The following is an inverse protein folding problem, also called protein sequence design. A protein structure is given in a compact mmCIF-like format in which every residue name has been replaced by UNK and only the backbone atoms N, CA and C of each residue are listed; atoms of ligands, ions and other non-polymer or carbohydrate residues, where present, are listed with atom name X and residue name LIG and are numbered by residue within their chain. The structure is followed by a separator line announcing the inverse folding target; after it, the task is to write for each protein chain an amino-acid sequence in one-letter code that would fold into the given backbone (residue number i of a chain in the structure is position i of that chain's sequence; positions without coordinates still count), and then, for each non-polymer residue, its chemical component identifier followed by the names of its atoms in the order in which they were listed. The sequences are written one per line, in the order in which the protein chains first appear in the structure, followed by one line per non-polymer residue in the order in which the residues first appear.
data_IF_196901446363
#
_entry.id   IF_196901446363
#
_cell.length_a   1.000
_cell.length_b   1.000
_cell.length_c   1.000
_cell.angle_alpha   90.00
_cell.angle_beta   90.00
_cell.angle_gamma   90.00
#
_symmetry.space_group_name_H-M   'P 1'
#
loop_
_entity.id
_entity.type
_entity.pdbx_description
1 polymer ?
#
# COMPACT_ATOMS: atom_id res chain seq x y z
N UNK A 1 38.58 -41.26 -26.66
CA UNK A 1 38.44 -40.08 -25.89
C UNK A 1 37.05 -39.73 -25.25
N UNK A 2 36.79 -40.64 -23.88
CA UNK A 2 35.45 -40.80 -23.22
C UNK A 2 35.91 -39.20 -22.15
N UNK A 3 35.64 -38.41 -21.64
CA UNK A 3 35.50 -37.29 -20.64
C UNK A 3 35.14 -37.71 -19.55
N UNK A 4 35.88 -38.00 -18.63
CA UNK A 4 35.25 -38.23 -17.29
C UNK A 4 35.46 -36.76 -16.19
N UNK A 5 33.87 -36.60 -16.56
CA UNK A 5 33.45 -35.34 -15.92
C UNK A 5 31.90 -35.87 -15.20
N UNK A 6 31.94 -36.52 -14.08
CA UNK A 6 30.92 -36.84 -13.21
C UNK A 6 31.22 -37.94 -12.21
N UNK A 7 32.31 -37.36 -11.42
CA UNK A 7 32.48 -37.71 -10.03
C UNK A 7 33.13 -36.90 -8.88
N UNK A 8 32.80 -35.53 -8.88
CA UNK A 8 32.79 -35.21 -7.51
C UNK A 8 31.84 -34.14 -7.14
N UNK A 9 30.33 -34.71 -6.97
CA UNK A 9 29.34 -33.51 -6.41
C UNK A 9 28.60 -34.72 -5.02
N UNK A 10 29.64 -35.87 -4.91
CA UNK A 10 28.83 -35.99 -3.42
C UNK A 10 29.08 -35.97 -2.10
N UNK A 11 30.14 -35.04 -1.92
CA UNK A 11 30.51 -34.65 -0.31
C UNK A 11 30.98 -33.10 -0.11
N UNK A 12 29.31 -32.37 -0.34
CA UNK A 12 29.16 -30.70 0.08
C UNK A 12 28.69 -31.41 1.61
N UNK A 13 29.49 -30.77 2.94
CA UNK A 13 28.52 -31.37 4.20
C UNK A 13 27.46 -30.25 4.29
N UNK A 14 26.44 -31.23 4.42
CA UNK A 14 25.42 -30.96 5.26
C UNK A 14 25.27 -29.81 6.19
N UNK A 15 25.96 -28.57 5.89
CA UNK A 15 25.60 -27.61 7.01
C UNK A 15 25.85 -26.13 6.05
N UNK A 16 24.28 -26.09 5.81
CA UNK A 16 23.69 -25.03 4.87
C UNK A 16 23.61 -23.96 6.26
N UNK A 17 24.83 -23.74 7.07
CA UNK A 17 24.96 -22.81 7.79
C UNK A 17 24.46 -21.66 7.32
N UNK A 18 23.03 -21.29 7.25
CA UNK A 18 22.20 -19.91 7.50
C UNK A 18 23.60 -19.13 6.43
N UNK A 19 23.29 -19.34 5.35
CA UNK A 19 23.61 -18.03 4.09
C UNK A 19 22.83 -16.79 4.30
N UNK A 20 23.04 -15.99 4.95
CA UNK A 20 22.64 -14.84 4.70
C UNK A 20 21.39 -14.64 3.56
N UNK A 21 20.37 -14.34 3.57
CA UNK A 21 19.60 -13.73 2.09
C UNK A 21 20.22 -12.33 1.67
N UNK A 22 21.18 -11.97 2.57
CA UNK A 22 21.10 -10.31 2.21
C UNK A 22 22.62 -10.27 2.62
N UNK A 23 23.37 -9.21 1.57
CA UNK A 23 24.26 -8.81 1.30
C UNK A 23 25.54 -8.36 2.41
N UNK A 24 26.25 -9.16 3.07
CA UNK A 24 27.22 -8.37 4.48
C UNK A 24 27.09 -6.51 4.25
N UNK A 25 26.70 -6.14 5.35
CA UNK A 25 26.77 -4.88 5.30
C UNK A 25 25.44 -3.89 5.03
N UNK A 26 24.79 -4.50 3.93
CA UNK A 26 23.89 -3.65 3.45
C UNK A 26 22.87 -3.65 4.27
N UNK A 27 21.82 -2.82 4.04
CA UNK A 27 20.69 -2.45 4.87
C UNK A 27 19.11 -3.75 4.17
N UNK A 28 18.87 -4.43 5.71
CA UNK A 28 17.82 -5.11 5.40
C UNK A 28 16.15 -4.33 5.04
N UNK A 29 16.08 -4.22 3.86
CA UNK A 29 14.74 -3.59 3.83
C UNK A 29 13.47 -4.84 3.95
N UNK A 30 12.37 -4.60 4.88
CA UNK A 30 11.09 -5.36 4.97
C UNK A 30 10.06 -4.67 4.08
N UNK A 31 9.41 -5.31 3.08
CA UNK A 31 8.48 -4.83 2.47
C UNK A 31 7.30 -5.54 3.11
N UNK A 32 6.07 -4.92 3.43
CA UNK A 32 4.88 -5.98 3.44
C UNK A 32 3.93 -5.56 2.29
N UNK A 33 3.65 -6.81 2.26
CA UNK A 33 2.92 -7.11 0.40
C UNK A 33 4.00 -8.12 -0.36
N UNK A 34 3.18 -8.61 -1.43
CA UNK A 34 3.87 -9.54 -1.90
C UNK A 34 3.70 -9.59 -3.45
N UNK A 35 2.58 -8.32 -3.37
CA UNK A 35 1.78 -8.11 -5.84
C UNK A 35 2.70 -7.72 -5.66
N UNK A 36 2.76 -7.23 -7.34
CA UNK A 36 3.09 -6.86 -8.88
C UNK A 36 3.93 -5.66 -8.23
N UNK A 37 3.65 -4.59 -7.02
CA UNK A 37 4.47 -3.38 -6.63
C UNK A 37 5.82 -4.00 -6.22
N UNK A 38 5.40 -4.64 -4.84
CA UNK A 38 6.73 -5.31 -4.24
C UNK A 38 7.38 -6.41 -4.90
N UNK A 39 7.42 -6.85 -6.13
CA UNK A 39 7.74 -7.27 -7.27
C UNK A 39 8.99 -6.43 -8.39
N UNK A 40 8.31 -5.17 -8.14
CA UNK A 40 9.20 -4.50 -8.76
C UNK A 40 9.96 -3.51 -8.18
N UNK A 41 9.69 -4.09 -6.74
CA UNK A 41 10.64 -3.14 -5.70
C UNK A 41 11.76 -3.95 -5.76
N UNK A 42 12.04 -4.97 -5.93
CA UNK A 42 13.01 -6.44 -5.23
C UNK A 42 13.45 -6.23 -7.21
N UNK A 43 13.22 -5.85 -8.52
CA UNK A 43 13.95 -5.66 -9.40
C UNK A 43 14.90 -4.25 -9.31
N UNK A 44 14.54 -3.56 -8.97
CA UNK A 44 14.92 -2.23 -8.37
C UNK A 44 16.36 -2.25 -7.28
N UNK A 45 15.75 -3.38 -6.37
CA UNK A 45 16.92 -3.40 -4.83
C UNK A 45 17.84 -4.35 -5.68
N UNK A 46 17.67 -4.93 -6.60
CA UNK A 46 18.88 -5.96 -7.05
C UNK A 46 19.87 -4.91 -8.11
N UNK A 47 19.53 -3.90 -8.42
CA UNK A 47 20.81 -3.05 -9.39
C UNK A 47 21.23 -1.90 -8.08
N UNK A 48 20.59 -1.45 -7.19
CA UNK A 48 21.19 -1.20 -6.33
C UNK A 48 21.86 -1.82 -4.80
N UNK A 49 22.40 -3.21 -5.72
CA UNK A 49 22.94 -3.97 -4.87
C UNK A 49 22.17 -4.73 -3.24
N UNK A 50 20.98 -4.31 -3.00
CA UNK A 50 20.46 -4.30 -1.54
C UNK A 50 19.50 -5.60 -2.27
N UNK A 51 18.49 -6.33 -1.49
CA UNK A 51 17.67 -7.56 -1.11
C UNK A 51 16.77 -6.81 0.08
N UNK A 52 15.59 -7.49 -0.39
CA UNK A 52 14.47 -7.00 0.00
C UNK A 52 13.72 -8.38 1.20
N UNK A 53 13.30 -8.56 2.59
CA UNK A 53 12.53 -8.96 2.77
C UNK A 53 11.02 -9.15 3.13
N UNK A 54 10.24 -9.98 2.29
CA UNK A 54 8.75 -9.77 2.22
C UNK A 54 7.98 -10.19 3.56
N UNK A 55 6.91 -9.74 3.53
CA UNK A 55 6.15 -10.56 4.10
C UNK A 55 4.97 -10.77 2.98
N UNK A 56 4.67 -11.99 2.99
CA UNK A 56 3.89 -12.92 1.88
C UNK A 56 2.58 -13.14 2.40
N UNK A 57 1.59 -13.81 2.01
CA UNK A 57 0.59 -14.02 2.24
C UNK A 57 0.54 -15.64 1.58
N UNK A 58 1.31 -16.08 0.43
CA UNK A 58 1.75 -17.04 -0.12
C UNK A 58 2.76 -17.32 -1.04
N UNK A 59 3.60 -18.26 -0.93
CA UNK A 59 4.95 -18.49 -1.92
C UNK A 59 4.38 -18.26 -3.31
N UNK A 60 3.50 -18.80 -3.52
CA UNK A 60 3.22 -18.56 -5.40
C UNK A 60 2.79 -16.83 -5.45
N UNK A 61 2.85 -15.84 -4.60
CA UNK A 61 2.64 -14.66 -4.80
C UNK A 61 3.99 -14.17 -5.51
N UNK A 62 3.35 -13.18 -6.29
CA UNK A 62 3.97 -11.93 -7.42
C UNK A 62 5.19 -12.11 -7.10
N UNK A 63 5.64 -11.26 -6.33
CA UNK A 63 7.23 -10.89 -5.21
C UNK A 63 7.83 -12.14 -4.72
N UNK A 64 7.25 -13.01 -4.09
CA UNK A 64 7.66 -14.25 -3.51
C UNK A 64 8.60 -15.20 -4.15
N UNK A 65 7.90 -15.08 -5.54
CA UNK A 65 8.55 -16.21 -6.63
C UNK A 65 9.94 -15.50 -6.81
N UNK A 66 9.98 -13.94 -6.87
CA UNK A 66 11.44 -13.55 -6.92
C UNK A 66 12.36 -13.15 -6.20
N UNK A 67 11.84 -12.96 -4.42
CA UNK A 67 12.33 -12.87 -3.46
C UNK A 67 13.32 -13.68 -2.55
N UNK A 68 14.68 -12.97 -2.30
CA UNK A 68 15.34 -14.44 -1.37
C UNK A 68 15.18 -14.73 0.01
N UNK A 69 14.45 -13.72 0.41
CA UNK A 69 13.71 -13.88 1.95
C UNK A 69 12.38 -13.87 1.56
N UNK A 70 11.62 -14.68 2.36
CA UNK A 70 10.08 -14.23 2.36
C UNK A 70 10.03 -15.21 3.51
N UNK A 71 9.12 -14.24 4.14
CA UNK A 71 8.16 -14.67 5.72
C UNK A 71 6.60 -14.87 5.43
N UNK A 72 6.35 -15.99 5.10
CA UNK A 72 4.91 -16.00 5.13
C UNK A 72 4.31 -15.95 6.55
N UNK A 73 3.33 -15.05 6.30
CA UNK A 73 2.56 -14.27 7.12
C UNK A 73 1.02 -13.17 6.55
N UNK A 74 0.42 -12.85 7.84
CA UNK A 74 -0.78 -11.72 7.04
C UNK A 74 -0.69 -10.66 7.97
N UNK A 75 -0.34 -9.56 7.04
CA UNK A 75 0.09 -8.25 7.18
C UNK A 75 -1.20 -7.67 8.07
N UNK A 76 -2.19 -8.24 8.59
CA UNK A 76 -3.56 -8.27 10.03
C UNK A 76 -2.78 -8.55 10.89
N UNK A 77 -1.73 -9.38 10.99
CA UNK A 77 -1.23 -10.01 12.50
C UNK A 77 -0.12 -9.53 13.00
N UNK A 78 0.05 -8.63 14.00
CA UNK A 78 1.12 -7.51 14.78
C UNK A 78 2.28 -8.43 14.98
N UNK A 79 2.14 -10.19 15.25
CA UNK A 79 3.78 -10.88 15.27
C UNK A 79 3.85 -11.30 14.08
N UNK A 80 3.10 -11.24 13.12
CA UNK A 80 3.78 -11.95 11.74
C UNK A 80 4.78 -10.62 11.26
N UNK A 81 3.74 -9.20 11.57
CA UNK A 81 4.95 -7.97 11.58
C UNK A 81 6.08 -7.83 12.24
N UNK A 82 5.93 -8.08 13.38
CA UNK A 82 7.17 -8.09 14.49
C UNK A 82 8.38 -9.06 13.60
N UNK A 83 7.93 -10.36 13.08
CA UNK A 83 8.66 -11.61 12.26
C UNK A 83 9.59 -10.96 11.76
N UNK A 84 8.65 -10.14 10.45
CA UNK A 84 9.52 -9.39 9.42
C UNK A 84 10.39 -8.40 9.50
N UNK A 85 9.90 -7.80 10.33
CA UNK A 85 10.62 -6.53 10.67
C UNK A 85 11.77 -6.86 11.48
N UNK A 86 11.97 -7.94 12.39
CA UNK A 86 13.14 -8.73 12.79
C UNK A 86 14.31 -8.51 12.20
N UNK A 87 15.72 -7.50 12.94
CA UNK A 87 16.55 -7.10 12.12
C UNK A 87 16.55 -6.35 11.20
N UNK A 88 15.10 -6.07 10.88
CA UNK A 88 15.46 -5.26 9.13
C UNK A 88 15.98 -3.59 9.75
N UNK A 89 16.14 -2.75 8.65
CA UNK A 89 16.94 -1.44 9.22
C UNK A 89 15.45 -0.61 8.90
N UNK A 90 14.55 -0.93 8.16
CA UNK A 90 12.81 -0.44 7.71
C UNK A 90 12.18 -1.14 7.80
N UNK A 91 10.92 -0.95 7.82
CA UNK A 91 9.66 -1.49 7.40
C UNK A 91 8.92 -0.49 6.23
N UNK A 92 8.98 -1.14 5.48
CA UNK A 92 7.76 -0.64 4.08
C UNK A 92 6.73 -0.92 4.07
N UNK A 93 5.89 -0.67 2.41
CA UNK A 93 5.07 -1.28 2.11
C UNK A 93 4.89 -1.11 1.01
N UNK A 94 3.86 -2.40 -0.01
CA UNK A 94 3.73 -2.51 -1.25
C UNK A 94 2.24 -1.66 -1.47
N UNK A 95 1.23 -1.76 -0.40
CA UNK A 95 -0.11 -1.38 -0.26
C UNK A 95 -0.11 -0.31 0.87
N UNK A 96 -1.46 0.27 1.29
CA UNK A 96 -2.05 0.68 2.06
C UNK A 96 -2.90 0.18 3.40
N UNK A 97 -3.13 -1.28 2.90
CA UNK A 97 -4.04 -1.62 4.13
C UNK A 97 -3.51 -2.16 5.70
N UNK A 98 -2.11 -1.98 5.53
CA UNK A 98 -1.79 -2.60 7.47
C UNK A 98 -2.47 -1.97 7.90
N UNK A 99 -3.00 -2.23 9.20
CA UNK A 99 -3.37 -1.57 10.28
C UNK A 99 -2.36 -0.27 10.84
N UNK A 100 -3.15 0.43 10.92
CA UNK A 100 -2.56 1.91 11.75
C UNK A 100 -2.14 1.43 13.21
N UNK A 101 -2.95 1.14 13.77
CA UNK A 101 -2.30 0.66 15.27
C UNK A 101 -1.16 -0.38 15.17
N UNK A 102 -1.01 -1.19 14.49
CA UNK A 102 -0.04 -2.32 14.49
C UNK A 102 1.06 -1.50 13.93
N UNK A 103 1.10 -0.48 13.39
CA UNK A 103 2.24 0.58 13.01
C UNK A 103 2.95 1.02 13.74
N UNK A 104 1.84 1.97 14.72
CA UNK A 104 1.99 2.37 15.67
C UNK A 104 2.86 1.61 16.86
N UNK A 105 2.36 0.64 16.81
CA UNK A 105 2.97 -0.54 17.99
C UNK A 105 4.26 -0.69 17.77
N UNK A 106 4.19 -0.93 16.15
CA UNK A 106 5.88 -1.38 15.62
C UNK A 106 7.01 -0.21 16.22
N UNK A 107 6.58 0.86 15.45
CA UNK A 107 7.19 2.57 16.16
C UNK A 107 7.30 2.31 17.95
N UNK A 108 6.29 2.02 18.44
CA UNK A 108 6.52 2.51 19.76
C UNK A 108 7.73 1.43 19.99
N UNK A 109 7.76 0.24 19.65
CA UNK A 109 8.74 -1.02 20.09
C UNK A 109 10.06 -0.84 19.33
N UNK A 110 10.24 0.25 18.92
CA UNK A 110 11.58 1.01 18.01
C UNK A 110 11.91 0.36 16.62
N UNK A 111 11.02 -0.03 16.18
CA UNK A 111 10.81 -0.17 14.34
C UNK A 111 10.77 1.01 13.91
N UNK A 112 11.98 1.29 12.61
CA UNK A 112 11.83 2.18 12.03
C UNK A 112 10.31 1.86 10.75
N UNK A 113 9.81 2.29 10.37
CA UNK A 113 8.49 2.29 9.64
C UNK A 113 8.41 3.40 9.09
N UNK A 114 8.44 2.88 7.36
CA UNK A 114 9.09 4.36 6.55
C UNK A 114 7.65 4.13 5.03
N UNK A 115 6.64 4.61 4.92
CA UNK A 115 6.36 5.47 5.75
C UNK A 115 5.70 5.39 7.54
N UNK A 116 5.69 6.26 7.29
CA UNK A 116 4.72 6.10 9.16
C UNK A 116 3.24 5.99 8.83
N UNK A 117 2.63 5.58 10.10
CA UNK A 117 1.15 5.80 9.63
C UNK A 117 0.60 7.07 9.61
N UNK A 118 1.08 8.22 9.95
CA UNK A 118 0.67 9.52 10.13
C UNK A 118 0.44 9.67 8.37
N UNK A 119 1.28 9.48 7.74
CA UNK A 119 1.53 9.50 6.33
C UNK A 119 0.56 8.55 5.32
N UNK A 120 0.77 7.19 6.04
CA UNK A 120 -0.23 6.21 5.14
C UNK A 120 -1.69 6.27 5.05
N UNK A 121 -1.82 7.05 6.53
CA UNK A 121 -3.51 7.50 6.61
C UNK A 121 -4.04 8.42 5.67
N UNK A 122 -3.05 9.17 4.58
CA UNK A 122 -3.99 9.79 3.46
C UNK A 122 -3.81 8.77 2.57
N UNK A 123 -3.34 8.10 2.07
CA UNK A 123 -3.15 6.73 1.37
C UNK A 123 -4.47 5.84 1.57
N UNK A 124 -5.04 5.76 2.89
CA UNK A 124 -6.37 4.44 3.47
C UNK A 124 -7.29 5.51 3.39
N UNK A 125 -7.41 6.58 3.52
CA UNK A 125 -8.67 7.32 3.39
C UNK A 125 -8.96 8.52 2.66
N UNK A 126 -9.90 8.44 1.37
CA UNK A 126 -9.77 9.39 0.77
C UNK A 126 -10.38 10.59 1.51
N UNK A 127 -10.94 11.30 2.05
CA UNK A 127 -11.59 12.22 2.94
C UNK A 127 -10.51 12.56 3.24
N UNK A 128 -9.89 11.64 4.29
CA UNK A 128 -8.52 12.80 5.04
C UNK A 128 -7.66 13.15 4.15
N UNK A 129 -7.30 12.43 3.01
CA UNK A 129 -6.81 13.00 1.77
C UNK A 129 -7.07 14.46 1.41
N UNK A 130 -8.28 14.58 1.23
CA UNK A 130 -8.78 15.51 0.25
C UNK A 130 -9.01 16.14 1.37
N UNK A 131 -8.49 16.35 2.71
CA UNK A 131 -8.77 17.44 3.92
C UNK A 131 -7.18 18.02 3.99
N UNK A 132 -6.75 16.91 3.70
CA UNK A 132 -5.24 17.58 3.91
C UNK A 132 -4.64 18.23 2.93
N UNK A 133 -4.86 18.07 1.85
CA UNK A 133 -4.71 18.54 -0.04
C UNK A 133 -5.71 19.82 0.35
N UNK A 134 -6.48 19.93 0.94
CA UNK A 134 -7.40 21.57 0.99
C UNK A 134 -6.59 21.94 2.06
N UNK A 135 -6.26 21.90 3.49
CA UNK A 135 -5.54 22.37 4.11
C UNK A 135 -4.32 23.46 3.62
N UNK A 136 -3.96 22.46 2.95
CA UNK A 136 -2.10 22.77 2.06
C UNK A 136 -2.60 23.81 1.33
N UNK A 137 -3.77 24.18 0.47
CA UNK A 137 -4.21 24.99 -0.29
C UNK A 137 -4.09 24.20 -1.63
N UNK A 138 -3.80 23.15 -2.11
CA UNK A 138 -4.10 22.16 -2.77
C UNK A 138 -5.30 21.87 -3.99
N UNK A 139 -5.38 22.11 -5.12
CA UNK A 139 -6.51 22.17 -6.21
C UNK A 139 -6.95 21.07 -5.83
N UNK A 140 -8.30 20.86 -4.90
CA UNK A 140 -8.92 19.64 -4.93
C UNK A 140 -10.34 19.93 -5.61
N UNK A 141 -10.66 18.64 -6.23
CA UNK A 141 -12.31 19.07 -6.35
C UNK A 141 -13.19 19.61 -5.08
N UNK A 142 -14.40 19.73 -5.21
CA UNK A 142 -15.64 20.24 -3.98
C UNK A 142 -15.88 18.73 -3.82
N UNK A 143 -15.96 18.67 -2.31
CA UNK A 143 -15.93 17.37 -1.97
C UNK A 143 -16.43 17.29 -0.20
N UNK A 144 -16.53 16.43 0.21
CA UNK A 144 -17.93 16.11 1.26
C UNK A 144 -17.84 14.91 1.59
N UNK A 145 -17.88 14.69 3.54
CA UNK A 145 -18.23 13.24 3.57
C UNK A 145 -19.75 12.59 3.87
N UNK A 146 -20.10 11.91 3.41
CA UNK A 146 -21.58 10.95 3.68
C UNK A 146 -21.56 10.45 4.39
N UNK A 147 -22.75 10.90 5.51
CA UNK A 147 -23.03 10.24 6.33
C UNK A 147 -24.49 9.73 6.55
N UNK A 148 -25.33 10.70 5.48
CA UNK A 148 -26.73 10.07 5.52
C UNK A 148 -26.89 10.89 3.94
N UNK A 149 -28.42 9.77 3.64
CA UNK A 149 -28.91 10.33 2.16
C UNK A 149 -29.18 11.60 1.85
N UNK A 150 -29.28 12.19 2.68
CA UNK A 150 -29.53 13.76 2.58
C UNK A 150 -28.30 14.71 1.98
N UNK A 151 -27.15 13.99 3.00
CA UNK A 151 -25.99 14.86 2.75
C UNK A 151 -25.08 14.54 1.38
N UNK A 152 -25.65 13.51 0.59
CA UNK A 152 -25.37 13.08 -0.92
C UNK A 152 -26.44 14.10 -1.92
N UNK A 153 -27.58 14.29 -1.46
CA UNK A 153 -28.48 14.77 -2.23
C UNK A 153 -28.28 16.41 -1.81
N UNK A 154 -27.56 17.28 -1.29
CA UNK A 154 -27.40 18.45 -1.10
C UNK A 154 -26.04 18.43 -1.51
N UNK A 155 -25.22 17.82 -1.90
CA UNK A 155 -23.73 18.09 -2.55
C UNK A 155 -24.55 17.30 -3.96
N UNK A 156 -25.20 16.87 -4.36
CA UNK A 156 -25.21 16.16 -5.86
C UNK A 156 -26.30 17.98 -6.31
N UNK A 157 -27.11 18.45 -5.67
CA UNK A 157 -27.84 20.03 -5.80
C UNK A 157 -26.55 21.26 -5.83
N UNK A 158 -25.21 20.92 -5.25
CA UNK A 158 -24.52 21.90 -4.59
C UNK A 158 -23.30 21.58 -6.23
N UNK A 159 -23.28 20.90 -6.69
CA UNK A 159 -22.24 20.01 -7.99
C UNK A 159 -23.30 20.45 -9.31
N UNK A 160 -24.56 20.87 -9.54
CA UNK A 160 -25.16 20.36 -10.76
C UNK A 160 -25.25 18.47 -10.91
N UNK A 161 -25.46 18.06 -10.23
CA UNK A 161 -25.56 16.51 -10.83
C UNK A 161 -24.12 15.93 -10.93
N UNK A 162 -23.50 16.91 -11.24
CA UNK A 162 -21.94 16.04 -11.09
C UNK A 162 -20.97 15.84 -9.94
N UNK A 163 -21.91 14.18 -9.75
CA UNK A 163 -21.38 13.93 -8.09
C UNK A 163 -20.82 12.41 -9.19
N UNK A 164 -19.29 12.42 -8.01
CA UNK A 164 -18.91 11.25 -7.96
C UNK A 164 -19.12 10.97 -6.48
N UNK A 165 -19.27 9.34 -6.37
CA UNK A 165 -19.32 8.66 -5.12
C UNK A 165 -18.54 8.09 -4.49
N UNK A 166 -17.42 7.61 -3.72
CA UNK A 166 -16.31 7.11 -3.47
C UNK A 166 -16.45 6.25 -1.92
N UNK A 167 -16.09 4.93 -1.81
CA UNK A 167 -15.84 4.54 -0.42
C UNK A 167 -14.65 5.14 -0.03
N UNK A 168 -14.90 5.53 0.92
CA UNK A 168 -13.35 6.27 2.02
C UNK A 168 -12.07 5.30 2.06
N UNK A 169 -12.60 4.16 1.85
CA UNK A 169 -11.10 3.00 2.21
C UNK A 169 -11.41 1.75 1.42
N UNK A 170 -10.32 1.17 0.93
CA UNK A 170 -10.64 -0.44 0.37
C UNK A 170 -10.69 -0.33 -1.37
N UNK A 171 -10.90 0.88 -1.71
CA UNK A 171 -11.04 1.01 -2.78
C UNK A 171 -9.85 1.06 -3.93
N UNK A 172 -9.87 0.50 -5.04
CA UNK A 172 -8.68 0.06 -5.84
C UNK A 172 -9.36 -0.28 -7.34
N UNK A 173 -8.22 0.04 -8.06
CA UNK A 173 -8.53 0.09 -9.79
C UNK A 173 -10.24 0.22 -9.96
N UNK A 174 -10.55 1.21 -9.49
CA UNK A 174 -12.15 1.66 -10.25
C UNK A 174 -13.51 1.20 -9.21
N UNK A 175 -12.81 0.19 -8.34
CA UNK A 175 -13.23 -0.41 -7.78
C UNK A 175 -14.35 0.33 -6.26
N UNK A 176 -14.90 0.96 -5.75
CA UNK A 176 -15.48 1.94 -4.53
C UNK A 176 -15.13 2.90 -5.24
N UNK A 177 -15.79 3.33 -6.24
CA UNK A 177 -16.55 4.54 -7.19
C UNK A 177 -17.51 4.41 -7.75
N UNK A 178 -18.39 5.13 -8.26
CA UNK A 178 -19.60 4.94 -8.51
C UNK A 178 -20.14 6.87 -9.08
N UNK A 179 -20.46 6.64 -10.25
CA UNK A 179 -20.99 7.71 -11.13
C UNK A 179 -22.44 7.50 -11.22
N UNK A 180 -23.60 8.02 -9.90
CA UNK A 180 -24.65 7.87 -10.34
C UNK A 180 -25.25 8.90 -11.47
N UNK A 181 -26.65 8.67 -12.28
CA UNK A 181 -27.10 9.30 -13.56
C UNK A 181 -28.02 10.10 -12.96
N UNK A 182 -28.50 9.86 -11.33
CA UNK A 182 -29.82 11.15 -10.91
C UNK A 182 -29.51 10.91 -10.01
N UNK A 183 -30.35 12.27 -9.15
CA UNK A 183 -30.54 11.83 -7.70
C UNK A 183 -31.86 10.70 -7.14
N UNK A 184 -32.26 9.80 -7.53
CA UNK A 184 -33.13 8.79 -6.83
C UNK A 184 -32.13 7.09 -7.32
N UNK A 185 -31.23 7.38 -7.89
CA UNK A 185 -30.20 6.36 -8.11
C UNK A 185 -29.00 6.53 -7.31
N UNK A 186 -28.66 7.44 -6.95
CA UNK A 186 -27.86 8.39 -5.45
C UNK A 186 -28.35 8.22 -4.27
N UNK A 187 -29.25 8.68 -3.96
CA UNK A 187 -30.25 8.05 -2.91
C UNK A 187 -30.16 6.49 -2.54
N UNK A 188 -30.67 6.00 -3.38
CA UNK A 188 -30.44 4.18 -3.00
C UNK A 188 -29.06 3.87 -2.93
N UNK A 189 -28.19 4.32 -4.31
CA UNK A 189 -27.30 3.82 -3.88
C UNK A 189 -26.32 4.08 -2.30
N UNK A 190 -26.25 5.10 -2.08
CA UNK A 190 -26.09 5.64 -0.45
C UNK A 190 -26.69 4.87 0.67
N UNK A 191 -27.69 4.48 0.49
CA UNK A 191 -28.69 3.77 1.33
C UNK A 191 -28.28 2.55 1.62
N UNK A 192 -28.14 1.81 0.36
CA UNK A 192 -27.51 0.83 0.23
C UNK A 192 -25.93 0.33 0.77
N UNK A 193 -25.38 1.27 0.43
CA UNK A 193 -23.72 1.24 1.06
C UNK A 193 -23.72 1.48 2.06
N UNK A 194 -24.41 2.58 2.84
CA UNK A 194 -24.20 3.03 4.18
C UNK A 194 -24.83 2.00 5.10
N UNK A 195 -25.57 1.57 4.48
CA UNK A 195 -26.42 0.03 5.07
C UNK A 195 -25.34 -0.90 5.58
N UNK A 196 -24.69 -1.40 4.35
CA UNK A 196 -23.77 -2.06 4.45
C UNK A 196 -22.04 -1.89 5.39
N UNK A 197 -22.22 -0.78 5.91
CA UNK A 197 -21.32 -0.20 6.75
C UNK A 197 -20.05 0.29 6.27
N UNK A 198 -20.21 0.74 5.08
CA UNK A 198 -19.42 1.17 3.57
C UNK A 198 -19.29 2.85 4.13
N UNK A 199 -17.58 3.47 4.41
CA UNK A 199 -17.89 5.32 4.90
C UNK A 199 -17.68 5.54 3.43
N UNK A 200 -18.42 6.42 3.32
CA UNK A 200 -18.07 7.07 2.40
C UNK A 200 -18.51 8.77 2.32
N UNK A 201 -17.97 9.14 0.78
CA UNK A 201 -17.84 10.81 0.25
C UNK A 201 -17.93 10.49 -0.82
N UNK A 202 -18.42 11.87 -1.12
CA UNK A 202 -18.87 11.97 -2.78
C UNK A 202 -17.82 13.68 -2.84
N UNK A 203 -17.49 13.32 -4.16
CA UNK A 203 -16.66 14.62 -4.91
C UNK A 203 -16.99 15.51 -6.35
N UNK A 204 -16.90 16.01 -6.94
CA UNK A 204 -17.57 16.48 -7.76
C UNK A 204 -16.64 15.83 -8.85
N UNK A 205 -17.89 15.52 -9.81
CA UNK A 205 -17.24 14.85 -11.16
C UNK A 205 -16.42 15.87 -11.88
N UNK A 206 -15.01 15.41 -12.57
CA UNK A 206 -14.28 16.40 -13.01
C UNK A 206 -13.88 15.61 -14.25
N UNK A 207 -14.11 16.80 -15.48
CA UNK A 207 -13.71 16.02 -16.82
C UNK A 207 -12.39 15.91 -17.57
N UNK A 208 -12.21 14.90 -17.05
CA UNK A 208 -10.52 14.57 -17.34
C UNK A 208 -9.77 14.69 -18.93
N UNK A 209 -8.76 15.24 -19.01
CA UNK A 209 -8.26 15.67 -19.75
C UNK A 209 -6.79 14.50 -20.29
N UNK A 210 -6.12 13.97 -19.25
CA UNK A 210 -5.45 13.35 -19.27
C UNK A 210 -4.95 12.92 -17.36
N UNK A 211 -4.73 11.76 -17.34
CA UNK A 211 -4.32 11.40 -15.56
C UNK A 211 -2.61 11.63 -15.74
N UNK A 212 -1.90 12.47 -14.63
CA UNK A 212 -0.08 12.14 -14.56
C UNK A 212 -0.13 11.50 -13.33
N UNK A 213 1.15 10.90 -13.21
CA UNK A 213 1.87 10.53 -11.85
C UNK A 213 3.24 11.32 -11.57
N UNK A 214 3.20 11.92 -10.16
CA UNK A 214 4.31 12.35 -10.18
C UNK A 214 5.13 11.36 -8.96
N UNK A 215 6.14 10.74 -9.06
CA UNK A 215 6.51 10.16 -7.78
C UNK A 215 8.35 11.12 -7.33
N UNK A 216 7.60 10.86 -5.67
CA UNK A 216 8.73 11.69 -5.12
C UNK A 216 8.74 11.11 -3.85
N UNK A 217 10.10 10.80 -3.49
CA UNK A 217 10.81 10.94 -2.23
C UNK A 217 11.10 11.83 -1.39
N UNK A 218 10.93 11.56 -0.32
CA UNK A 218 11.19 12.05 0.80
C UNK A 218 12.07 11.75 1.58
N UNK A 219 13.26 12.54 2.15
CA UNK A 219 14.24 11.72 3.40
C UNK A 219 14.12 12.33 5.20
N UNK A 220 13.93 11.68 5.74
CA UNK A 220 13.19 12.58 7.07
C UNK A 220 14.05 13.61 7.93
N UNK A 221 14.99 13.76 6.87
CA UNK A 221 15.54 15.23 7.08
C UNK A 221 15.39 16.08 6.43
N UNK A 222 14.14 16.20 5.32
CA UNK A 222 13.32 16.84 4.64
C UNK A 222 13.87 17.27 3.33
N UNK A 223 14.99 16.68 2.65
CA UNK A 223 14.92 16.43 1.31
C UNK A 223 14.63 15.96 0.51
N UNK A 224 13.94 16.24 -0.78
CA UNK A 224 13.08 15.74 -1.68
C UNK A 224 13.46 15.60 -3.07
N UNK A 225 13.30 14.44 -3.64
CA UNK A 225 13.69 13.81 -5.03
C UNK A 225 12.38 13.61 -5.78
N UNK A 226 12.00 14.42 -7.24
CA UNK A 226 11.04 14.09 -8.05
C UNK A 226 11.57 13.35 -9.36
#
# INVERSE_FOLDING_TARGET
MRVAIVERVTNLPNTVDNVSAHAPGMPVVAVVGDGQLARMMQTEAVELGQSIRLLAGALDASAAQVAADVVLGDYTNLDDLRRVARGASVVTFDHEHVPTEHLTTLMAEGINVQPGPHALVNAQDKLVMRERLQGMGAPVPPFVAIETAQDALDFYRQVDGAVCLKARRGGYDGKGVWFPHGAEELEQLVEDLLGQGVPLMAEKKVELVRELSAMVARTPSGEVAS
#
